data_IF_021405810867
#
_entry.id   IF_021405810867
#
_cell.length_a   1.000
_cell.length_b   1.000
_cell.length_c   1.000
_cell.angle_alpha   90.00
_cell.angle_beta   90.00
_cell.angle_gamma   90.00
#
_symmetry.space_group_name_H-M   'P 1'
#
loop_
_entity.id
_entity.type
_entity.pdbx_description
1 polymer ?
#
# COMPACT_ATOMS: atom_id res chain seq x y z
N UNK A 1 8.99 -30.52 -32.51
CA UNK A 1 8.49 -29.88 -31.30
C UNK A 1 9.82 -30.57 -30.67
N UNK A 2 10.75 -28.85 -30.12
CA UNK A 2 11.70 -28.93 -29.26
C UNK A 2 11.31 -29.00 -28.44
N UNK A 3 11.32 -29.61 -27.04
CA UNK A 3 11.26 -29.01 -25.27
C UNK A 3 12.52 -28.32 -24.95
N UNK A 4 12.15 -27.61 -25.21
CA UNK A 4 13.01 -26.09 -24.52
C UNK A 4 12.56 -27.07 -22.92
N UNK A 5 12.97 -27.95 -22.30
CA UNK A 5 13.48 -27.83 -20.63
C UNK A 5 14.23 -27.14 -20.21
N UNK A 6 13.95 -25.87 -19.75
CA UNK A 6 14.09 -24.83 -19.40
C UNK A 6 15.13 -25.07 -18.03
N UNK A 7 16.32 -24.79 -18.90
CA UNK A 7 18.05 -25.05 -17.63
C UNK A 7 18.15 -23.09 -17.20
N UNK A 8 16.78 -23.51 -16.41
CA UNK A 8 15.97 -21.76 -15.87
C UNK A 8 16.52 -22.03 -14.06
N UNK A 9 16.83 -23.34 -13.64
CA UNK A 9 16.75 -23.33 -12.69
C UNK A 9 17.69 -22.81 -11.70
N UNK A 10 19.18 -22.12 -11.83
CA UNK A 10 20.05 -22.03 -10.46
C UNK A 10 20.49 -20.93 -10.57
N UNK A 11 20.73 -19.83 -12.14
CA UNK A 11 21.07 -18.45 -12.13
C UNK A 11 20.12 -17.57 -11.26
N UNK A 12 18.99 -17.93 -11.40
CA UNK A 12 17.77 -17.09 -10.77
C UNK A 12 17.73 -16.68 -9.23
N UNK A 13 18.30 -18.14 -8.80
CA UNK A 13 17.33 -17.91 -7.56
C UNK A 13 18.80 -17.09 -6.34
N UNK A 14 19.92 -17.36 -7.30
CA UNK A 14 20.94 -16.32 -6.37
C UNK A 14 20.96 -15.25 -6.60
N UNK A 15 21.12 -14.72 -7.87
CA UNK A 15 20.46 -13.09 -8.31
C UNK A 15 19.05 -12.81 -7.17
N UNK A 16 18.13 -13.10 -7.03
CA UNK A 16 17.27 -13.10 -6.61
C UNK A 16 17.32 -13.07 -5.09
N UNK A 17 18.26 -13.70 -4.38
CA UNK A 17 18.29 -14.01 -2.99
C UNK A 17 19.30 -12.70 -2.45
N UNK A 18 19.69 -11.86 -3.31
CA UNK A 18 20.67 -11.13 -3.12
C UNK A 18 19.68 -9.68 -2.90
N UNK A 19 18.41 -9.54 -3.55
CA UNK A 19 17.74 -8.65 -3.10
C UNK A 19 17.08 -8.61 -2.16
N UNK A 20 16.74 -9.76 -1.45
CA UNK A 20 15.85 -10.49 0.02
C UNK A 20 17.18 -10.18 1.00
N UNK A 21 16.10 -10.31 2.29
CA UNK A 21 17.09 -10.13 2.83
C UNK A 21 17.32 -11.07 3.94
N UNK A 22 18.75 -11.24 4.99
CA UNK A 22 19.60 -12.09 5.39
C UNK A 22 18.23 -13.06 6.39
N UNK A 23 18.25 -14.06 6.19
CA UNK A 23 17.16 -15.33 7.05
C UNK A 23 16.04 -15.61 6.37
N UNK A 24 15.35 -14.36 5.02
CA UNK A 24 14.76 -15.03 4.11
C UNK A 24 14.73 -16.08 3.18
N UNK A 25 13.94 -17.47 3.62
CA UNK A 25 13.90 -17.79 1.67
C UNK A 25 13.24 -17.91 1.07
N UNK A 26 14.58 -18.10 -0.29
CA UNK A 26 13.76 -18.05 -1.50
C UNK A 26 13.50 -19.45 -1.89
N UNK A 27 12.18 -19.66 -2.57
CA UNK A 27 11.55 -21.16 -3.26
C UNK A 27 11.00 -20.76 -4.39
N UNK A 28 11.68 -21.16 -5.72
CA UNK A 28 11.25 -20.71 -6.87
C UNK A 28 10.58 -22.51 -7.20
N UNK A 29 8.83 -22.48 -7.89
CA UNK A 29 8.59 -23.64 -8.24
C UNK A 29 8.09 -23.35 -9.48
N UNK A 30 8.60 -24.03 -10.09
CA UNK A 30 8.05 -24.04 -11.73
C UNK A 30 6.91 -24.69 -12.44
N UNK A 31 6.46 -24.56 -13.19
CA UNK A 31 5.47 -25.78 -13.91
C UNK A 31 5.41 -24.99 -15.19
N UNK A 32 5.32 -25.84 -16.40
CA UNK A 32 5.47 -25.47 -17.64
C UNK A 32 3.58 -26.21 -18.19
N UNK A 33 2.84 -25.47 -18.28
CA UNK A 33 1.81 -25.34 -19.21
C UNK A 33 0.84 -25.23 -20.54
N UNK A 34 0.25 -26.46 -21.25
CA UNK A 34 0.39 -25.31 -22.59
C UNK A 34 -1.16 -23.99 -22.40
N UNK A 35 -0.85 -23.31 -22.81
CA UNK A 35 -1.43 -21.77 -22.75
C UNK A 35 -3.01 -22.25 -23.19
N UNK A 36 -3.24 -22.84 -24.07
CA UNK A 36 -4.71 -23.27 -24.16
C UNK A 36 -5.99 -24.30 -23.21
N UNK A 37 -4.79 -24.71 -22.32
CA UNK A 37 -5.31 -25.56 -21.08
C UNK A 37 -5.44 -24.65 -20.39
N UNK A 38 -5.50 -22.96 -20.27
CA UNK A 38 -5.89 -21.71 -19.22
C UNK A 38 -6.40 -21.36 -20.33
N UNK A 39 -7.94 -21.60 -19.96
CA UNK A 39 -8.93 -20.76 -21.13
C UNK A 39 -9.02 -19.07 -20.68
N UNK A 40 -9.11 -18.79 -19.61
CA UNK A 40 -8.93 -17.48 -18.54
C UNK A 40 -7.99 -16.73 -19.11
N UNK A 41 -6.59 -17.27 -19.20
CA UNK A 41 -5.31 -16.49 -19.66
C UNK A 41 -5.38 -16.29 -21.21
N UNK A 42 -5.58 -17.04 -21.43
CA UNK A 42 -5.22 -17.53 -23.23
C UNK A 42 -6.81 -16.18 -23.37
N UNK A 43 -7.97 -16.48 -23.31
CA UNK A 43 -9.05 -14.95 -23.02
C UNK A 43 -8.35 -13.64 -23.14
N UNK A 44 -7.83 -13.61 -21.82
CA UNK A 44 -7.11 -12.40 -21.19
C UNK A 44 -5.73 -12.13 -22.17
N UNK A 45 -4.97 -13.06 -22.74
CA UNK A 45 -4.20 -12.53 -23.69
C UNK A 45 -4.47 -12.26 -24.98
N UNK A 46 -5.68 -12.75 -25.36
CA UNK A 46 -6.37 -12.18 -26.43
C UNK A 46 -6.72 -10.65 -26.25
N UNK A 47 -7.51 -10.35 -25.63
CA UNK A 47 -8.21 -9.44 -24.97
C UNK A 47 -7.55 -8.74 -24.54
N UNK A 48 -6.03 -8.27 -24.12
CA UNK A 48 -4.88 -7.40 -23.86
C UNK A 48 -4.25 -7.36 -25.08
N UNK A 49 -4.35 -8.12 -26.02
CA UNK A 49 -3.48 -7.77 -27.46
C UNK A 49 -4.07 -6.22 -27.99
N UNK A 50 -3.11 -5.33 -28.06
CA UNK A 50 -3.65 -3.75 -28.86
C UNK A 50 -2.69 -3.32 -29.82
N UNK A 51 -2.90 -2.69 -30.59
CA UNK A 51 -2.17 -1.54 -31.80
C UNK A 51 -2.20 -0.68 -32.22
N UNK A 52 -0.59 0.00 -32.14
CA UNK A 52 -0.65 1.43 -32.67
C UNK A 52 -0.03 1.40 -33.93
N UNK A 53 -0.27 2.65 -34.55
CA UNK A 53 0.62 2.80 -35.80
C UNK A 53 1.70 3.73 -35.63
N UNK A 54 3.05 2.84 -36.06
CA UNK A 54 4.15 4.09 -36.26
C UNK A 54 4.68 4.34 -37.66
N UNK A 55 5.20 5.61 -37.88
CA UNK A 55 5.35 6.33 -38.73
C UNK A 55 6.95 5.99 -38.90
N UNK A 56 7.50 4.75 -39.74
CA UNK A 56 8.67 4.53 -39.79
C UNK A 56 9.39 4.90 -41.30
N UNK A 57 10.83 5.45 -41.31
CA UNK A 57 11.35 5.86 -42.17
C UNK A 57 11.88 4.29 -42.78
N UNK A 58 11.56 4.49 -44.25
CA UNK A 58 12.45 3.41 -45.08
C UNK A 58 14.05 3.71 -45.60
N UNK A 59 15.19 3.15 -45.85
CA UNK A 59 15.90 3.49 -46.38
C UNK A 59 15.79 4.30 -47.89
N UNK A 60 14.38 4.24 -48.62
CA UNK A 60 13.73 5.33 -49.62
C UNK A 60 13.52 6.87 -49.03
N UNK A 61 13.90 6.88 -47.80
CA UNK A 61 13.60 8.55 -47.86
C UNK A 61 11.48 8.63 -46.91
N UNK A 62 10.94 7.81 -47.74
CA UNK A 62 9.49 7.73 -47.20
C UNK A 62 8.99 7.33 -46.20
N UNK A 63 8.15 7.60 -45.51
CA UNK A 63 7.52 7.79 -44.06
C UNK A 63 6.18 6.07 -44.32
N UNK A 64 6.45 5.02 -44.12
CA UNK A 64 5.59 4.37 -44.10
C UNK A 64 4.73 4.33 -42.65
N UNK A 65 3.17 4.44 -42.73
CA UNK A 65 2.22 3.78 -41.42
C UNK A 65 2.78 2.34 -41.35
N UNK A 66 3.56 1.85 -40.22
CA UNK A 66 3.16 0.55 -39.28
C UNK A 66 2.40 0.33 -38.67
N UNK A 67 1.51 -0.70 -38.52
CA UNK A 67 0.63 -0.55 -37.26
C UNK A 67 1.37 -1.92 -36.49
N UNK A 68 2.19 -1.52 -35.46
CA UNK A 68 2.65 -2.63 -34.57
C UNK A 68 1.98 -3.24 -33.45
N UNK A 69 1.55 -4.11 -33.43
CA UNK A 69 0.77 -4.77 -32.18
C UNK A 69 1.42 -4.93 -30.66
N UNK A 70 0.87 -4.87 -29.87
CA UNK A 70 1.82 -5.09 -28.41
C UNK A 70 0.63 -5.54 -27.47
N UNK A 71 1.36 -6.52 -26.56
CA UNK A 71 0.51 -6.94 -25.40
C UNK A 71 0.50 -5.78 -24.24
N UNK A 72 -0.89 -4.91 -23.62
CA UNK A 72 -1.35 -4.71 -22.86
C UNK A 72 -1.37 -5.11 -21.33
N UNK A 73 -0.04 -4.55 -20.60
CA UNK A 73 0.12 -5.83 -19.39
C UNK A 73 -0.77 -5.51 -18.54
N UNK A 74 -1.46 -4.06 -18.32
CA UNK A 74 -2.93 -3.58 -17.32
C UNK A 74 -3.90 -4.46 -17.20
N UNK A 75 -4.21 -4.29 -18.53
CA UNK A 75 -5.77 -4.96 -19.11
C UNK A 75 -5.37 -6.34 -19.31
N UNK A 76 -4.01 -6.96 -19.60
CA UNK A 76 -3.65 -8.40 -19.02
C UNK A 76 -3.50 -8.87 -17.44
N UNK A 77 -3.39 -7.98 -16.21
CA UNK A 77 -4.09 -8.20 -15.06
C UNK A 77 -5.38 -8.32 -14.38
N UNK A 78 -5.93 -6.93 -15.19
CA UNK A 78 -7.60 -6.68 -14.68
C UNK A 78 -8.24 -7.74 -15.33
N UNK A 79 -8.19 -8.30 -16.81
CA UNK A 79 -8.90 -9.28 -17.03
C UNK A 79 -8.74 -10.88 -16.82
N UNK A 80 -7.54 -11.05 -15.97
CA UNK A 80 -7.28 -12.40 -15.27
C UNK A 80 -7.53 -12.22 -14.09
N UNK A 81 -7.63 -11.06 -13.36
CA UNK A 81 -7.98 -10.57 -11.94
C UNK A 81 -9.60 -10.71 -11.45
N UNK A 82 -10.19 -10.17 -12.71
CA UNK A 82 -11.90 -9.75 -12.78
C UNK A 82 -12.66 -10.94 -12.44
N UNK A 83 -12.42 -11.77 -12.97
CA UNK A 83 -12.91 -13.31 -13.10
C UNK A 83 -12.82 -14.29 -11.06
N UNK A 84 -12.56 -13.65 -10.16
CA UNK A 84 -12.29 -14.10 -9.05
C UNK A 84 -13.09 -14.54 -8.24
N UNK A 85 -14.61 -14.01 -8.51
CA UNK A 85 -15.71 -14.02 -7.78
C UNK A 85 -16.81 -15.70 -7.51
N UNK A 86 -15.88 -16.52 -9.04
CA UNK A 86 -16.68 -17.45 -9.22
C UNK A 86 -16.36 -19.26 -9.19
N UNK A 87 -15.03 -19.35 -8.87
CA UNK A 87 -14.07 -20.52 -9.23
C UNK A 87 -13.04 -20.99 -8.10
N UNK A 88 -13.55 -21.87 -7.33
CA UNK A 88 -12.28 -22.76 -6.87
C UNK A 88 -11.18 -23.63 -6.99
N UNK A 89 -10.96 -23.10 -8.48
CA UNK A 89 -10.52 -24.38 -8.81
C UNK A 89 -9.09 -23.52 -9.98
N UNK A 90 -8.26 -24.39 -9.87
CA UNK A 90 -6.91 -24.43 -10.93
C UNK A 90 -5.53 -23.66 -10.79
N UNK A 91 -5.49 -22.67 -10.87
CA UNK A 91 -4.33 -22.49 -9.85
C UNK A 91 -4.28 -21.22 -8.75
N UNK A 92 -4.92 -21.72 -7.81
CA UNK A 92 -4.50 -21.51 -6.52
C UNK A 92 -3.40 -22.72 -6.38
N UNK A 93 -2.14 -22.63 -5.82
CA UNK A 93 -1.37 -23.47 -5.54
C UNK A 93 -1.95 -23.22 -4.28
N UNK A 94 -2.68 -24.31 -3.73
CA UNK A 94 -2.90 -24.10 -1.80
C UNK A 94 -1.47 -24.30 -1.53
N UNK A 95 -0.86 -23.80 -0.79
CA UNK A 95 0.94 -23.72 -0.33
C UNK A 95 0.80 -25.47 0.26
N UNK A 96 1.44 -26.00 0.10
CA UNK A 96 2.12 -27.32 0.99
C UNK A 96 1.65 -27.27 2.05
N UNK A 97 1.64 -26.70 3.19
CA UNK A 97 1.65 -26.53 4.41
C UNK A 97 0.29 -26.12 4.80
N UNK A 98 -1.01 -25.63 4.03
CA UNK A 98 -2.52 -25.82 4.03
C UNK A 98 -2.71 -27.08 4.16
N UNK A 99 -2.44 -28.21 4.25
CA UNK A 99 -2.58 -29.91 4.15
C UNK A 99 -1.95 -30.03 5.68
N UNK A 100 -1.30 -29.06 6.11
CA UNK A 100 -0.88 -29.66 7.28
C UNK A 100 -1.52 -28.96 8.87
N UNK A 101 -2.51 -28.43 8.51
CA UNK A 101 -3.23 -27.63 9.51
C UNK A 101 -4.47 -28.02 9.39
N UNK A 102 -4.63 -28.67 11.05
CA UNK A 102 -6.30 -29.00 10.93
C UNK A 102 -7.61 -27.73 11.18
N UNK A 103 -8.23 -27.75 10.22
CA UNK A 103 -9.30 -26.71 9.94
C UNK A 103 -10.00 -26.59 11.54
N UNK A 104 -10.14 -25.96 12.52
CA UNK A 104 -10.62 -26.09 13.35
C UNK A 104 -12.08 -25.15 13.03
N UNK A 105 -13.45 -25.77 12.49
CA UNK A 105 -14.36 -25.35 12.01
C UNK A 105 -15.25 -24.76 13.17
N UNK A 106 -15.25 -23.67 13.45
CA UNK A 106 -16.22 -22.69 14.61
C UNK A 106 -15.63 -21.15 14.62
N UNK A 107 -16.54 -20.15 14.15
CA UNK A 107 -16.04 -19.12 13.94
C UNK A 107 -17.25 -18.22 12.94
N UNK A 108 -18.22 -17.68 13.57
CA UNK A 108 -19.81 -17.64 12.77
C UNK A 108 -19.56 -16.52 11.84
N UNK A 109 -20.62 -16.51 10.85
CA UNK A 109 -20.42 -15.41 9.61
C UNK A 109 -20.51 -14.34 10.15
N UNK A 110 -20.01 -13.41 10.02
CA UNK A 110 -19.97 -12.02 9.84
C UNK A 110 -20.11 -11.37 9.08
N UNK A 111 -21.21 -10.54 8.41
CA UNK A 111 -21.25 -9.82 7.15
C UNK A 111 -20.26 -8.44 7.44
N UNK A 112 -19.18 -8.77 6.87
CA UNK A 112 -18.32 -7.74 6.43
C UNK A 112 -18.30 -7.57 5.41
N UNK A 113 -18.19 -6.03 4.47
CA UNK A 113 -18.17 -6.19 3.52
C UNK A 113 -16.43 -6.31 2.79
N UNK A 114 -16.19 -7.33 1.79
CA UNK A 114 -14.74 -7.58 1.87
C UNK A 114 -14.51 -6.77 0.59
N UNK A 115 -13.25 -6.30 1.14
CA UNK A 115 -12.68 -5.31 -0.06
C UNK A 115 -11.87 -6.31 -1.04
N UNK A 116 -12.24 -5.88 -2.14
CA UNK A 116 -11.56 -6.27 -3.34
C UNK A 116 -9.82 -6.39 -3.54
N UNK A 117 -9.38 -7.65 -4.17
CA UNK A 117 -8.51 -8.18 -4.72
C UNK A 117 -7.02 -8.03 -3.77
N UNK A 118 -7.15 -9.38 -2.99
CA UNK A 118 -6.36 -9.87 -2.12
C UNK A 118 -6.09 -11.20 -2.35
N UNK A 119 -4.77 -11.41 -3.27
CA UNK A 119 -3.99 -12.49 -3.20
C UNK A 119 -3.92 -13.02 -1.48
N UNK A 120 -4.21 -14.19 -1.40
CA UNK A 120 -4.05 -14.30 0.07
C UNK A 120 -2.92 -14.08 1.04
N UNK A 121 -3.09 -13.38 1.29
CA UNK A 121 -1.48 -12.43 2.52
C UNK A 121 -1.61 -13.63 3.53
N UNK A 122 -0.78 -14.63 3.13
CA UNK A 122 -0.45 -15.64 3.77
C UNK A 122 0.54 -14.75 5.08
N UNK A 123 0.54 -14.94 6.72
CA UNK A 123 1.04 -14.39 7.65
C UNK A 123 2.91 -15.04 7.24
N UNK A 124 3.67 -13.86 7.05
CA UNK A 124 5.33 -14.81 6.63
C UNK A 124 6.14 -14.65 5.27
N UNK A 125 4.69 -15.36 4.31
CA UNK A 125 5.09 -15.52 2.70
C UNK A 125 4.60 -15.16 1.67
N UNK A 126 5.12 -14.45 1.07
CA UNK A 126 4.78 -13.47 0.00
C UNK A 126 5.38 -14.41 -1.31
N UNK A 127 3.91 -14.51 -2.44
CA UNK A 127 4.17 -15.26 -3.54
C UNK A 127 4.06 -14.60 -4.28
N UNK A 128 4.80 -14.23 -5.36
CA UNK A 128 4.94 -13.79 -6.87
C UNK A 128 4.80 -14.57 -8.11
N UNK A 129 3.80 -14.73 -8.16
CA UNK A 129 3.58 -15.42 -9.58
C UNK A 129 4.41 -15.11 -10.63
N UNK A 130 5.45 -15.73 -11.63
CA UNK A 130 6.03 -15.20 -12.40
C UNK A 130 5.49 -16.27 -13.75
N UNK A 131 5.22 -15.46 -15.28
CA UNK A 131 4.33 -15.92 -16.12
C UNK A 131 5.38 -16.01 -17.39
N UNK A 132 5.67 -16.78 -17.78
CA UNK A 132 6.60 -16.93 -19.30
C UNK A 132 5.99 -17.39 -20.18
N UNK A 133 5.48 -16.30 -21.40
CA UNK A 133 4.44 -16.39 -22.48
C UNK A 133 5.33 -16.54 -23.34
N UNK A 134 5.48 -17.56 -24.11
CA UNK A 134 5.84 -18.56 -25.17
C UNK A 134 5.02 -18.64 -25.90
N UNK A 135 4.81 -16.83 -26.86
CA UNK A 135 3.74 -17.17 -28.25
C UNK A 135 4.34 -17.36 -29.12
N UNK A 136 5.08 -19.09 -29.59
CA UNK A 136 5.31 -19.01 -30.69
C UNK A 136 4.26 -19.05 -31.79
N UNK A 137 4.20 -18.73 -32.98
CA UNK A 137 3.23 -18.71 -33.87
C UNK A 137 2.35 -17.52 -33.76
N UNK A 138 1.91 -16.72 -32.63
CA UNK A 138 1.75 -15.33 -32.64
C UNK A 138 2.72 -14.48 -32.98
N UNK A 139 2.14 -12.92 -33.45
CA UNK A 139 3.02 -12.16 -34.10
C UNK A 139 4.57 -11.98 -33.78
N UNK A 140 5.40 -12.71 -34.57
CA UNK A 140 6.67 -12.20 -33.84
C UNK A 140 7.77 -11.12 -33.70
N UNK A 141 7.04 -9.95 -33.91
CA UNK A 141 7.60 -8.66 -33.38
C UNK A 141 6.76 -7.85 -32.11
N UNK A 142 5.91 -9.38 -31.35
CA UNK A 142 5.07 -8.57 -30.39
C UNK A 142 6.04 -8.18 -29.20
N UNK A 143 5.48 -7.63 -28.29
CA UNK A 143 6.23 -6.78 -27.36
C UNK A 143 4.77 -6.63 -26.09
N UNK A 144 5.39 -6.06 -25.27
CA UNK A 144 4.54 -5.13 -24.19
C UNK A 144 4.67 -3.73 -24.43
N UNK A 145 3.76 -3.04 -23.17
CA UNK A 145 3.97 -1.65 -23.55
C UNK A 145 5.30 -1.14 -23.84
N UNK A 146 5.86 -0.06 -24.09
CA UNK A 146 6.82 0.34 -24.48
C UNK A 146 8.32 -0.31 -25.14
N UNK A 147 7.75 -0.89 -25.89
CA UNK A 147 8.82 -2.31 -26.38
C UNK A 147 9.41 -2.60 -25.60
N UNK A 148 8.67 -3.38 -24.36
CA UNK A 148 9.54 -3.77 -23.02
C UNK A 148 9.20 -5.51 -23.83
N UNK A 149 9.86 -6.37 -22.87
CA UNK A 149 9.54 -7.72 -23.40
C UNK A 149 9.04 -7.98 -21.53
N UNK A 150 9.37 -6.99 -20.42
CA UNK A 150 8.59 -7.66 -19.50
C UNK A 150 7.35 -6.22 -19.13
N UNK A 151 6.85 -6.65 -18.42
CA UNK A 151 5.68 -5.81 -17.13
C UNK A 151 5.81 -6.61 -15.90
N UNK A 152 6.00 -5.62 -15.30
CA UNK A 152 5.67 -5.82 -13.83
C UNK A 152 4.46 -4.89 -12.97
N UNK A 153 3.82 -5.88 -12.34
CA UNK A 153 3.26 -5.35 -10.94
C UNK A 153 3.86 -5.69 -9.59
N UNK A 154 2.83 -5.17 -8.72
CA UNK A 154 3.31 -5.49 -7.24
C UNK A 154 3.10 -6.83 -6.54
N UNK A 155 2.31 -7.79 -7.46
CA UNK A 155 1.68 -9.47 -7.25
C UNK A 155 1.84 -9.93 -8.33
N UNK A 156 2.37 -9.33 -9.57
CA UNK A 156 2.90 -10.30 -10.77
C UNK A 156 4.11 -10.27 -11.37
N UNK A 157 4.50 -10.94 -12.38
CA UNK A 157 5.70 -10.81 -13.69
C UNK A 157 4.93 -11.53 -14.70
N UNK A 158 5.51 -10.65 -15.85
CA UNK A 158 4.87 -11.41 -17.25
C UNK A 158 6.13 -10.51 -17.94
N UNK A 159 6.37 -12.10 -18.49
CA UNK A 159 7.98 -12.06 -19.44
C UNK A 159 7.38 -12.46 -21.09
N UNK A 160 7.58 -11.96 -22.34
CA UNK A 160 7.27 -12.46 -23.18
C UNK A 160 8.40 -13.32 -23.72
N UNK A 161 8.16 -14.15 -24.20
CA UNK A 161 9.38 -15.29 -24.98
C UNK A 161 8.73 -15.81 -26.03
N UNK A 162 9.73 -15.72 -27.33
CA UNK A 162 9.85 -15.81 -28.52
C UNK A 162 10.70 -16.25 -29.06
N UNK A 163 10.52 -17.12 -30.73
CA UNK A 163 11.56 -17.91 -31.01
C UNK A 163 12.34 -16.80 -31.88
N UNK A 164 12.56 -15.44 -32.20
CA UNK A 164 12.80 -14.81 -32.82
C UNK A 164 14.23 -14.62 -32.37
N UNK A 165 14.98 -14.05 -33.12
CA UNK A 165 16.54 -13.86 -32.55
C UNK A 165 16.60 -12.48 -31.63
N UNK A 166 15.89 -11.50 -32.79
CA UNK A 166 15.99 -10.16 -32.71
C UNK A 166 14.62 -9.43 -32.90
N UNK A 167 14.14 -8.75 -32.34
CA UNK A 167 12.85 -7.13 -32.58
C UNK A 167 13.35 -5.86 -32.43
N UNK A 168 13.50 -5.51 -33.75
CA UNK A 168 14.06 -3.85 -33.89
C UNK A 168 12.90 -3.07 -32.89
N UNK A 169 13.83 -2.15 -31.90
CA UNK A 169 13.30 -1.11 -31.45
C UNK A 169 12.93 -0.18 -31.87
N UNK A 170 11.97 0.87 -31.84
CA UNK A 170 12.13 2.64 -31.82
C UNK A 170 13.47 3.49 -31.53
N UNK A 171 14.10 2.60 -30.74
CA UNK A 171 15.38 3.07 -29.88
C UNK A 171 16.83 3.13 -30.92
N UNK A 172 17.32 4.57 -31.15
CA UNK A 172 19.17 4.11 -31.73
C UNK A 172 19.75 4.75 -30.92
N UNK A 173 20.43 3.99 -30.79
CA UNK A 173 21.89 4.69 -29.80
C UNK A 173 23.22 4.89 -30.97
N UNK A 174 23.48 5.75 -30.58
CA UNK A 174 24.53 6.35 -31.39
C UNK A 174 23.88 6.33 -33.54
N UNK A 175 24.80 5.28 -33.60
CA UNK A 175 24.25 5.15 -35.48
C UNK A 175 23.50 3.88 -35.56
N UNK A 176 23.12 3.26 -34.50
CA UNK A 176 23.12 1.71 -34.90
C UNK A 176 21.49 1.61 -33.92
N UNK A 177 20.12 1.19 -34.80
CA UNK A 177 19.42 0.56 -34.09
C UNK A 177 19.36 -0.61 -33.01
N UNK A 178 18.62 -0.02 -32.18
CA UNK A 178 18.21 -0.91 -31.18
C UNK A 178 18.06 -2.28 -31.05
N UNK A 179 18.25 -3.33 -30.54
CA UNK A 179 17.24 -4.58 -30.95
C UNK A 179 16.73 -5.55 -29.65
N UNK A 180 15.53 -6.15 -29.07
CA UNK A 180 15.25 -6.79 -27.67
C UNK A 180 15.64 -8.09 -28.34
N UNK A 181 16.12 -9.23 -27.27
CA UNK A 181 16.67 -10.46 -27.53
C UNK A 181 15.38 -11.14 -26.65
N UNK A 182 14.37 -11.52 -27.52
CA UNK A 182 13.28 -12.40 -26.59
C UNK A 182 14.02 -14.02 -26.15
N UNK A 183 14.99 -14.41 -26.59
CA UNK A 183 15.54 -15.90 -26.31
C UNK A 183 16.15 -15.59 -24.77
N UNK A 184 16.59 -14.22 -24.06
CA UNK A 184 17.24 -13.94 -23.12
C UNK A 184 16.12 -13.83 -22.00
N UNK A 185 15.05 -14.86 -21.79
CA UNK A 185 13.94 -14.50 -21.09
C UNK A 185 14.53 -14.11 -19.35
N UNK A 186 15.62 -14.99 -18.97
CA UNK A 186 16.45 -14.57 -17.93
C UNK A 186 16.54 -13.16 -17.08
N UNK A 187 17.02 -12.34 -18.19
CA UNK A 187 17.14 -11.73 -17.71
C UNK A 187 15.62 -10.43 -17.83
N UNK A 188 14.87 -10.61 -18.60
CA UNK A 188 13.52 -9.99 -18.17
C UNK A 188 12.69 -10.50 -17.01
N UNK A 189 12.85 -11.47 -16.88
CA UNK A 189 12.27 -12.47 -15.31
C UNK A 189 13.00 -11.62 -14.24
N UNK A 190 14.53 -11.71 -14.22
CA UNK A 190 15.44 -10.72 -12.91
C UNK A 190 14.46 -9.31 -12.97
N UNK A 191 14.69 -8.84 -14.27
CA UNK A 191 13.91 -7.79 -14.04
C UNK A 191 12.96 -7.05 -13.57
N UNK A 192 11.66 -8.23 -13.28
CA UNK A 192 10.24 -8.48 -13.13
C UNK A 192 10.37 -8.42 -12.20
N UNK A 193 11.34 -9.54 -11.27
CA UNK A 193 11.46 -9.33 -9.86
C UNK A 193 11.91 -8.60 -9.29
N UNK A 194 12.96 -7.98 -9.86
CA UNK A 194 13.73 -7.19 -9.15
C UNK A 194 12.86 -5.66 -9.02
N UNK A 195 11.52 -5.38 -9.98
CA UNK A 195 10.65 -4.12 -9.25
C UNK A 195 9.64 -4.97 -8.02
N UNK A 196 9.27 -6.27 -8.70
CA UNK A 196 8.32 -6.69 -7.97
C UNK A 196 8.77 -7.04 -6.49
N UNK A 197 10.11 -7.34 -6.05
CA UNK A 197 10.36 -8.07 -5.06
C UNK A 197 11.52 -7.06 -4.03
N UNK A 198 12.07 -6.31 -5.41
CA UNK A 198 13.13 -5.26 -4.36
C UNK A 198 12.30 -3.94 -4.45
N UNK A 199 11.54 -3.66 -5.08
CA UNK A 199 11.20 -1.85 -5.10
C UNK A 199 11.95 -1.34 -6.15
N UNK A 200 12.61 -2.11 -7.20
CA UNK A 200 13.65 -1.18 -8.07
C UNK A 200 12.46 -0.79 -9.38
N UNK A 201 13.26 0.45 -9.56
CA UNK A 201 12.86 0.64 -10.71
C UNK A 201 13.59 0.90 -11.83
N UNK A 202 14.09 0.50 -13.07
CA UNK A 202 14.56 0.99 -14.10
C UNK A 202 15.63 2.00 -13.88
N UNK A 203 16.98 2.10 -14.08
CA UNK A 203 17.51 3.06 -14.32
C UNK A 203 17.77 4.72 -14.89
N UNK A 204 16.80 4.18 -16.19
CA UNK A 204 16.46 5.53 -16.69
C UNK A 204 14.82 6.19 -16.26
N UNK A 205 14.58 4.95 -15.30
CA UNK A 205 12.83 5.39 -15.12
C UNK A 205 12.93 6.71 -13.26
N UNK A 206 12.41 7.65 -13.43
CA UNK A 206 11.88 8.85 -11.92
C UNK A 206 10.87 8.52 -12.14
N UNK A 207 10.03 9.08 -11.26
CA UNK A 207 9.09 9.50 -10.72
C UNK A 207 9.34 10.99 -10.56
N UNK A 208 8.42 12.01 -11.33
CA UNK A 208 8.28 13.58 -11.47
C UNK A 208 7.11 13.77 -10.47
N UNK A 209 7.76 14.92 -9.44
CA UNK A 209 6.46 15.30 -8.70
C UNK A 209 5.65 16.42 -9.26
N UNK A 210 6.49 17.27 -10.52
CA UNK A 210 6.00 18.15 -11.29
C UNK A 210 4.88 17.52 -12.17
N UNK A 211 5.26 16.50 -12.83
CA UNK A 211 4.58 15.93 -13.87
C UNK A 211 3.12 14.96 -13.09
N UNK A 212 2.71 14.88 -12.01
CA UNK A 212 2.46 13.27 -11.67
C UNK A 212 2.94 12.27 -11.91
N UNK A 213 4.18 11.78 -12.78
CA UNK A 213 3.83 10.95 -13.63
C UNK A 213 5.47 10.17 -13.58
N UNK A 214 5.67 8.77 -13.96
CA UNK A 214 7.17 8.46 -14.40
C UNK A 214 7.75 9.35 -15.49
N UNK A 215 8.61 9.91 -15.56
CA UNK A 215 9.56 10.88 -16.31
C UNK A 215 10.38 9.81 -17.07
N UNK A 216 11.06 9.25 -18.05
CA UNK A 216 12.37 8.35 -18.32
C UNK A 216 13.38 9.30 -18.70
N UNK A 217 14.65 9.15 -18.27
CA UNK A 217 16.01 9.57 -18.80
C UNK A 217 17.30 8.73 -18.91
N UNK A 218 17.18 8.01 -20.56
CA UNK A 218 17.69 7.21 -20.92
C UNK A 218 19.60 7.35 -20.68
N UNK A 219 19.86 8.42 -20.51
CA UNK A 219 21.66 8.52 -19.87
C UNK A 219 21.77 7.39 -18.68
N UNK A 220 20.96 7.22 -18.05
CA UNK A 220 21.37 6.65 -17.16
C UNK A 220 20.36 4.59 -17.79
N UNK A 221 20.57 4.83 -18.80
CA UNK A 221 20.33 3.35 -18.75
C UNK A 221 20.99 2.48 -19.49
N UNK A 222 22.41 2.95 -19.26
CA UNK A 222 23.79 1.55 -20.05
C UNK A 222 23.97 1.28 -18.23
N UNK A 223 24.67 0.35 -18.00
CA UNK A 223 25.15 -0.18 -16.88
C UNK A 223 25.22 -1.60 -16.26
N UNK A 224 25.20 -2.23 -15.19
CA UNK A 224 25.28 -3.10 -14.99
C UNK A 224 23.59 -3.71 -14.04
N UNK A 225 22.52 -3.88 -15.35
CA UNK A 225 21.51 -3.88 -14.64
C UNK A 225 20.40 -4.88 -15.27
N UNK A 226 19.37 -5.28 -14.82
CA UNK A 226 18.68 -6.65 -16.09
C UNK A 226 17.55 -5.37 -16.68
N UNK A 227 17.30 -4.11 -16.72
CA UNK A 227 15.93 -3.73 -17.50
C UNK A 227 16.45 -2.52 -18.57
N UNK A 228 15.79 -2.39 -19.17
CA UNK A 228 15.61 -1.92 -20.39
C UNK A 228 16.18 -2.72 -22.07
N UNK A 229 16.50 -1.59 -22.73
CA UNK A 229 17.41 -2.49 -24.21
C UNK A 229 18.56 -2.22 -24.01
N UNK A 230 19.17 -1.43 -23.05
CA UNK A 230 20.12 -0.77 -23.52
C UNK A 230 21.36 -1.52 -22.76
N UNK A 231 21.31 -2.12 -21.18
CA UNK A 231 21.92 -3.14 -20.94
C UNK A 231 21.92 -4.45 -21.28
N UNK A 232 22.86 -5.48 -20.99
CA UNK A 232 22.95 -6.56 -21.10
C UNK A 232 23.19 -7.95 -20.10
N UNK A 233 22.87 -7.29 -19.10
CA UNK A 233 23.56 -8.05 -17.69
C UNK A 233 22.12 -9.32 -17.87
N UNK A 234 22.26 -9.96 -17.06
CA UNK A 234 21.65 -10.79 -15.98
C UNK A 234 21.82 -11.27 -15.21
N UNK A 235 22.72 -9.78 -14.20
CA UNK A 235 23.39 -9.69 -12.68
C UNK A 235 22.90 -8.34 -12.30
N UNK A 236 22.50 -8.22 -11.15
CA UNK A 236 22.04 -7.03 -10.35
C UNK A 236 23.29 -6.64 -9.77
N UNK A 237 23.80 -5.30 -9.95
CA UNK A 237 24.99 -4.57 -9.22
C UNK A 237 24.64 -4.78 -8.01
N UNK A 238 25.83 -4.03 -6.78
CA UNK A 238 25.50 -4.27 -5.39
C UNK A 238 24.44 -2.76 -5.01
N UNK A 239 25.18 -1.64 -6.46
CA UNK A 239 24.28 -0.51 -5.66
C UNK A 239 22.62 -0.46 -5.95
N UNK A 240 22.16 -2.02 -7.10
CA UNK A 240 21.21 -2.16 -6.61
C UNK A 240 20.49 -2.76 -6.13
N UNK A 241 21.23 -3.63 -5.16
CA UNK A 241 21.00 -4.46 -4.17
C UNK A 241 20.38 -3.69 -2.57
N UNK A 242 21.92 -2.35 -2.78
CA UNK A 242 21.77 -1.67 -1.82
C UNK A 242 20.54 -0.45 -2.22
N UNK A 243 20.33 -0.47 -2.85
CA UNK A 243 18.59 0.40 -3.44
C UNK A 243 17.81 -0.77 -2.72
N UNK A 244 17.36 -1.78 -2.99
CA UNK A 244 16.52 -2.94 -2.49
C UNK A 244 16.11 -2.89 -0.93
N UNK A 245 17.39 -3.19 -0.54
CA UNK A 245 17.75 -3.05 1.33
C UNK A 245 16.71 -1.56 1.24
N UNK A 246 17.12 -0.26 0.98
CA UNK A 246 16.82 1.02 1.41
C UNK A 246 15.66 1.30 0.79
N UNK A 247 15.42 0.59 0.15
CA UNK A 247 13.30 0.54 -0.21
C UNK A 247 12.73 0.13 0.48
N UNK A 248 13.06 -0.94 0.82
CA UNK A 248 12.64 -1.70 2.38
C UNK A 248 12.61 -1.48 3.43
N UNK A 249 13.46 -0.95 3.98
CA UNK A 249 13.99 0.18 5.56
C UNK A 249 12.52 1.21 5.35
N UNK A 250 12.61 2.08 3.81
CA UNK A 250 11.56 2.99 3.98
C UNK A 250 10.49 2.54 4.30
N UNK A 251 9.96 1.05 3.44
CA UNK A 251 8.60 0.81 3.49
C UNK A 251 8.20 0.10 4.90
N UNK A 252 9.10 -0.12 5.67
CA UNK A 252 8.73 -1.05 6.97
C UNK A 252 8.92 0.47 7.86
N UNK A 253 9.23 1.57 8.25
CA UNK A 253 9.10 2.73 8.43
C UNK A 253 7.94 3.42 8.02
N UNK A 254 7.61 3.82 6.85
CA UNK A 254 6.01 4.36 6.16
C UNK A 254 5.14 3.12 7.08
N UNK A 255 5.50 1.71 6.90
CA UNK A 255 4.45 1.21 7.86
C UNK A 255 4.24 0.95 8.98
N UNK A 256 5.05 1.67 9.61
CA UNK A 256 4.93 1.61 11.11
C UNK A 256 4.80 3.47 11.64
N UNK A 257 4.48 4.37 10.75
CA UNK A 257 4.30 5.54 10.78
C UNK A 257 2.94 5.28 10.58
N UNK A 258 2.29 4.98 9.71
CA UNK A 258 0.74 4.59 9.27
C UNK A 258 0.09 3.63 10.33
N UNK A 259 0.79 2.80 10.68
CA UNK A 259 -0.11 2.35 11.87
C UNK A 259 0.16 2.95 13.43
N UNK A 260 0.70 4.18 13.55
CA UNK A 260 0.96 5.27 14.31
C UNK A 260 0.24 6.00 14.42
N UNK A 261 -0.06 6.69 13.25
CA UNK A 261 -1.39 7.50 13.16
C UNK A 261 -2.24 6.45 12.85
N UNK A 262 -3.09 5.85 12.57
CA UNK A 262 -4.36 4.84 12.70
C UNK A 262 -4.41 4.48 14.49
N UNK A 263 -3.62 3.91 15.35
CA UNK A 263 -3.93 3.71 16.43
C UNK A 263 -4.12 5.50 16.98
N UNK A 264 -3.46 6.15 16.71
CA UNK A 264 -3.81 7.91 17.12
C UNK A 264 -5.00 8.18 16.74
N UNK A 265 -5.41 7.79 15.68
CA UNK A 265 -6.95 7.97 15.11
C UNK A 265 -7.90 7.61 16.10
N UNK A 266 -7.40 6.15 16.04
CA UNK A 266 -8.43 4.84 16.99
C UNK A 266 -8.58 5.58 18.43
N UNK A 267 -7.20 5.94 18.90
CA UNK A 267 -7.48 6.01 20.45
C UNK A 267 -8.62 7.62 20.39
N UNK A 268 -8.51 8.59 19.44
CA UNK A 268 -9.17 9.79 19.16
C UNK A 268 -10.67 9.63 19.18
N UNK A 269 -10.97 8.42 18.32
CA UNK A 269 -12.26 7.82 18.18
C UNK A 269 -12.86 7.20 19.41
N UNK A 270 -12.23 6.61 20.20
CA UNK A 270 -12.41 6.21 21.55
C UNK A 270 -13.11 7.10 22.36
N UNK A 271 -12.10 8.30 22.87
CA UNK A 271 -12.15 9.12 23.70
C UNK A 271 -13.39 10.39 22.87
N UNK A 272 -14.03 10.29 21.53
CA UNK A 272 -14.97 11.23 21.49
C UNK A 272 -16.32 10.35 21.52
N UNK A 273 -16.22 8.96 21.05
CA UNK A 273 -17.36 8.24 21.46
C UNK A 273 -17.92 8.61 23.05
N UNK A 274 -16.67 8.21 24.02
CA UNK A 274 -16.99 7.62 25.30
C UNK A 274 -16.86 8.73 26.19
N UNK A 275 -16.06 9.59 26.24
CA UNK A 275 -15.51 10.53 26.63
C UNK A 275 -16.26 12.16 26.65
N UNK A 276 -17.70 12.27 26.81
CA UNK A 276 -18.37 13.45 26.66
C UNK A 276 -18.62 13.78 28.06
N UNK A 277 -18.29 15.55 28.09
CA UNK A 277 -18.54 16.14 28.78
C UNK A 277 -19.84 16.20 29.70
N UNK A 278 -20.40 15.87 30.97
CA UNK A 278 -22.08 15.76 30.97
C UNK A 278 -23.16 16.71 30.20
N UNK A 279 -22.91 17.91 29.62
CA UNK A 279 -23.43 18.26 28.59
C UNK A 279 -23.03 18.32 27.17
N UNK A 280 -22.33 17.68 26.79
CA UNK A 280 -21.79 17.84 25.61
C UNK A 280 -21.46 18.89 25.22
N UNK A 281 -20.98 19.48 25.83
CA UNK A 281 -20.29 20.85 25.21
C UNK A 281 -18.92 20.80 25.32
N UNK A 282 -18.29 21.49 24.02
CA UNK A 282 -16.29 21.60 23.84
C UNK A 282 -16.17 22.38 25.32
N UNK A 283 -14.75 21.21 25.05
CA UNK A 283 -14.34 21.97 26.62
C UNK A 283 -13.81 23.28 26.24
N UNK A 284 -14.21 24.21 27.21
CA UNK A 284 -13.76 25.30 27.17
C UNK A 284 -13.00 25.86 27.87
N UNK A 285 -11.76 25.87 26.85
CA UNK A 285 -10.31 26.49 27.36
C UNK A 285 -10.27 27.32 26.58
N UNK A 286 -8.88 27.89 26.60
CA UNK A 286 -8.44 29.49 25.53
C UNK A 286 -8.48 29.01 24.62
N UNK A 287 -8.65 29.95 23.86
CA UNK A 287 -9.09 29.50 22.08
C UNK A 287 -7.47 29.15 21.55
N UNK A 288 -6.63 29.31 22.14
CA UNK A 288 -5.71 29.05 21.35
C UNK A 288 -4.82 27.18 21.35
N UNK A 289 -5.77 26.35 22.37
CA UNK A 289 -5.04 25.53 22.46
C UNK A 289 -6.13 23.93 21.71
N UNK A 290 -5.32 23.02 21.16
CA UNK A 290 -5.96 22.01 20.44
C UNK A 290 -7.06 21.85 21.68
N UNK A 291 -8.37 20.99 21.64
CA UNK A 291 -9.19 20.22 21.79
C UNK A 291 -8.29 18.88 22.49
N UNK A 292 -7.51 18.13 22.34
CA UNK A 292 -6.88 17.07 22.77
C UNK A 292 -5.88 17.86 24.13
N UNK A 293 -5.46 18.96 23.99
CA UNK A 293 -4.80 19.68 24.95
C UNK A 293 -5.35 20.16 26.29
N UNK A 294 -6.83 20.54 25.78
CA UNK A 294 -7.82 20.93 26.83
C UNK A 294 -8.45 19.54 28.01
N UNK A 295 -8.24 18.26 26.77
CA UNK A 295 -8.63 17.55 27.91
C UNK A 295 -7.49 16.59 28.54
N UNK A 296 -6.59 17.00 28.12
CA UNK A 296 -4.94 16.17 28.62
C UNK A 296 -5.19 17.27 29.82
N UNK A 297 -5.06 18.20 29.84
CA UNK A 297 -5.13 19.59 31.20
C UNK A 297 -6.13 19.20 31.87
N UNK A 298 -7.59 18.85 31.87
CA UNK A 298 -8.59 18.73 32.50
C UNK A 298 -8.32 17.35 33.52
N UNK A 299 -8.28 16.17 32.72
CA UNK A 299 -8.34 14.85 33.43
C UNK A 299 -6.65 14.53 33.69
N UNK A 300 -6.06 14.73 33.41
CA UNK A 300 -4.06 14.66 33.87
C UNK A 300 -3.15 15.61 34.64
N UNK A 301 -4.14 16.40 34.59
CA UNK A 301 -3.38 18.12 35.57
C UNK A 301 -4.09 18.31 36.30
N UNK A 302 -5.52 18.00 36.08
CA UNK A 302 -6.13 18.66 37.54
C UNK A 302 -6.92 17.45 38.74
N UNK A 303 -7.14 17.30 39.32
CA UNK A 303 -7.57 16.22 40.60
C UNK A 303 -8.85 16.53 40.37
N UNK A 304 -9.41 15.55 39.56
CA UNK A 304 -11.06 15.35 39.32
C UNK A 304 -11.43 14.24 40.17
N UNK A 305 -13.02 14.03 40.64
CA UNK A 305 -13.59 12.37 41.09
C UNK A 305 -14.46 12.39 40.24
N UNK A 306 -13.70 12.18 38.81
CA UNK A 306 -14.55 11.82 37.46
C UNK A 306 -13.72 10.51 37.81
N UNK A 307 -14.15 9.80 36.93
CA UNK A 307 -13.29 8.25 36.24
C UNK A 307 -12.86 8.88 35.15
N UNK A 308 -11.42 8.12 35.67
CA UNK A 308 -9.92 8.90 34.10
C UNK A 308 -10.68 8.11 33.58
N UNK A 309 -10.95 8.50 32.00
CA UNK A 309 -11.08 8.37 30.72
C UNK A 309 -10.01 6.87 30.10
N UNK A 310 -8.37 7.12 30.67
CA UNK A 310 -7.56 5.97 30.48
C UNK A 310 -7.06 6.00 31.25
N UNK A 311 -6.90 4.64 31.86
CA UNK A 311 -5.45 4.25 32.69
C UNK A 311 -4.38 5.61 32.59
N UNK A 312 -3.59 5.71 34.05
CA UNK A 312 -2.73 6.90 33.62
C UNK A 312 -1.41 6.12 32.86
N UNK A 313 -1.28 4.90 33.48
CA UNK A 313 -0.02 3.63 33.15
C UNK A 313 0.05 3.29 31.39
N UNK A 314 -1.36 3.44 30.94
CA UNK A 314 -1.31 3.44 29.42
C UNK A 314 -1.33 5.09 29.12
N UNK A 315 -1.04 5.94 29.24
CA UNK A 315 -0.88 6.85 28.76
C UNK A 315 0.44 7.08 28.86
N UNK A 316 1.20 6.99 30.00
CA UNK A 316 2.48 6.98 30.43
C UNK A 316 3.55 6.20 29.65
N UNK A 317 2.90 4.29 29.60
CA UNK A 317 3.86 3.93 28.49
C UNK A 317 3.64 4.55 26.85
N UNK A 318 2.61 4.83 26.72
CA UNK A 318 2.63 5.51 25.05
C UNK A 318 3.38 6.56 24.86
N UNK A 319 3.00 7.64 25.71
CA UNK A 319 4.68 8.44 25.54
C UNK A 319 5.82 8.17 25.45
N UNK A 320 6.35 7.21 26.41
CA UNK A 320 7.70 6.35 26.44
C UNK A 320 8.08 5.66 25.53
N UNK A 321 6.85 5.43 24.44
CA UNK A 321 6.99 4.19 23.31
C UNK A 321 7.33 5.30 22.30
N UNK A 322 6.64 6.68 22.57
CA UNK A 322 6.76 7.59 21.55
C UNK A 322 7.68 8.19 21.63
N UNK A 323 8.46 8.42 22.52
CA UNK A 323 9.78 8.91 23.02
C UNK A 323 11.32 8.12 22.11
N UNK A 324 10.95 6.50 23.03
CA UNK A 324 11.88 5.71 22.67
C UNK A 324 11.87 5.71 20.77
N UNK A 325 10.86 5.99 20.04
CA UNK A 325 10.58 5.67 18.44
C UNK A 325 11.00 6.69 17.95
N UNK A 326 10.98 8.02 18.59
CA UNK A 326 11.92 9.00 18.23
C UNK A 326 12.89 9.11 18.03
N UNK A 327 14.09 7.99 19.17
CA UNK A 327 15.30 8.15 19.36
C UNK A 327 15.46 6.98 18.26
N UNK A 328 15.49 5.84 17.74
CA UNK A 328 15.61 5.00 17.20
C UNK A 328 15.31 5.67 15.62
N UNK A 329 14.35 6.88 15.31
CA UNK A 329 14.25 7.05 13.97
C UNK A 329 15.29 8.15 13.73
N UNK A 330 15.93 8.40 14.69
CA UNK A 330 16.85 9.59 14.58
C UNK A 330 18.31 8.74 14.78
N UNK A 331 18.58 6.95 15.08
CA UNK A 331 19.71 6.13 14.86
C UNK A 331 19.44 5.93 13.59
N UNK A 332 18.26 5.33 13.26
CA UNK A 332 18.57 4.88 12.14
C UNK A 332 18.87 6.04 10.92
N UNK A 333 18.15 7.39 10.64
CA UNK A 333 18.81 8.58 10.20
C UNK A 333 20.26 8.35 9.48
N UNK A 334 21.17 8.07 10.87
CA UNK A 334 22.59 8.28 11.00
C UNK A 334 23.02 7.56 10.36
N UNK A 335 22.67 5.62 10.76
CA UNK A 335 23.09 4.58 10.10
C UNK A 335 22.63 4.89 8.24
N UNK A 336 21.76 5.13 8.11
CA UNK A 336 21.77 5.50 6.57
C UNK A 336 22.51 6.95 6.27
N UNK A 337 22.65 7.59 6.91
CA UNK A 337 23.85 8.42 6.37
C UNK A 337 25.01 7.85 6.44
N UNK A 338 25.70 6.89 6.75
CA UNK A 338 27.14 6.30 6.97
C UNK A 338 26.86 5.01 5.69
N UNK A 339 25.62 4.63 5.16
CA UNK A 339 26.16 3.48 4.45
C UNK A 339 25.43 2.32 5.11
N UNK A 340 25.16 2.01 6.45
CA UNK A 340 25.29 1.05 7.00
C UNK A 340 23.98 0.79 7.27
N UNK A 341 23.31 0.02 5.76
CA UNK A 341 22.23 -0.99 5.80
C UNK A 341 21.32 -1.96 6.24
N UNK A 342 22.53 -2.70 6.74
CA UNK A 342 22.37 -3.89 6.83
C UNK A 342 21.46 -3.71 8.92
N UNK A 343 22.82 -2.47 9.27
CA UNK A 343 22.16 -2.32 10.79
C UNK A 343 21.03 -1.43 10.93
N UNK A 344 20.73 -0.88 9.71
CA UNK A 344 19.78 0.00 9.67
C UNK A 344 18.33 -0.68 9.29
N UNK A 345 18.65 -1.90 8.68
CA UNK A 345 17.44 -3.27 8.45
C UNK A 345 16.78 -2.90 9.55
N UNK A 346 17.94 -3.94 10.50
CA UNK A 346 17.58 -4.48 11.91
C UNK A 346 16.91 -3.73 12.66
N UNK A 347 17.22 -2.22 12.88
CA UNK A 347 16.79 -1.37 13.82
C UNK A 347 15.58 -0.72 12.60
N UNK A 348 15.23 -0.94 11.71
CA UNK A 348 14.18 -0.92 10.75
C UNK A 348 13.24 -2.05 11.17
N UNK A 349 13.85 -2.81 11.02
CA UNK A 349 12.24 -3.79 11.58
C UNK A 349 12.12 -4.01 12.96
N UNK A 350 13.19 -3.71 13.89
CA UNK A 350 12.60 -3.47 15.63
C UNK A 350 11.62 -2.23 15.44
N UNK A 351 11.69 -1.18 15.40
CA UNK A 351 11.27 0.19 15.18
C UNK A 351 9.55 -0.89 14.07
N UNK A 352 9.39 -1.62 13.41
CA UNK A 352 8.34 -1.87 12.59
C UNK A 352 7.36 -3.57 13.48
N UNK A 353 8.32 -4.44 15.01
CA UNK A 353 7.84 -4.87 15.61
C UNK A 353 7.31 -4.24 16.72
N UNK A 354 7.90 -3.31 17.25
CA UNK A 354 7.59 -2.30 18.72
C UNK A 354 6.17 -1.90 18.18
N UNK A 355 6.42 -1.31 17.01
CA UNK A 355 4.53 -0.50 16.40
C UNK A 355 3.61 -1.55 16.43
N UNK A 356 3.62 -2.93 15.92
CA UNK A 356 2.83 -3.64 16.29
C UNK A 356 2.25 -4.01 17.20
N UNK A 357 3.33 -4.34 18.04
CA UNK A 357 2.83 -4.99 19.84
C UNK A 357 2.57 -3.38 19.97
N UNK A 358 2.76 -2.50 20.07
CA UNK A 358 2.13 -1.19 20.27
C UNK A 358 0.55 -1.29 20.57
N UNK A 359 0.45 -1.34 18.82
CA UNK A 359 -0.82 -1.31 18.45
C UNK A 359 -1.54 -2.12 19.39
N UNK A 360 -1.31 -3.42 18.57
CA UNK A 360 -2.11 -4.31 19.64
C UNK A 360 -2.52 -4.46 21.03
N UNK A 361 -1.67 -3.96 21.82
CA UNK A 361 -1.48 -3.53 23.10
C UNK A 361 -3.14 -2.66 23.29
N UNK A 362 -2.67 -0.93 22.72
CA UNK A 362 -3.86 -0.20 22.75
C UNK A 362 -4.69 -0.92 22.57
N UNK A 363 -4.90 -1.48 20.95
CA UNK A 363 -6.08 -2.26 21.03
C UNK A 363 -7.26 -2.78 21.96
N UNK A 364 -6.06 -3.65 22.90
CA UNK A 364 -7.00 -4.50 23.86
C UNK A 364 -7.06 -3.98 24.92
N UNK A 365 -6.52 -2.78 25.34
CA UNK A 365 -7.16 -2.04 26.59
C UNK A 365 -7.84 -1.48 26.09
N UNK A 366 -7.85 -0.48 25.06
CA UNK A 366 -9.44 0.21 24.30
C UNK A 366 -10.57 -0.82 24.61
N UNK A 367 -10.42 -2.03 24.52
CA UNK A 367 -11.78 -2.95 24.29
C UNK A 367 -11.80 -3.43 25.12
N UNK A 368 -10.88 -3.65 26.29
CA UNK A 368 -11.47 -3.57 27.78
C UNK A 368 -11.87 -2.53 28.47
N UNK A 369 -11.97 -1.67 28.13
CA UNK A 369 -11.93 -0.64 28.92
C UNK A 369 -13.87 0.07 28.34
N UNK A 370 -13.57 -0.11 26.89
CA UNK A 370 -14.90 -0.42 26.38
C UNK A 370 -16.08 -1.21 26.75
N UNK A 371 -15.56 -2.26 27.69
CA UNK A 371 -16.63 -3.45 28.21
C UNK A 371 -16.91 -2.94 29.65
N UNK A 372 -15.69 -2.71 29.90
CA UNK A 372 -16.05 -1.43 31.56
C UNK A 372 -17.26 -0.51 31.27
N UNK A 373 -17.11 0.24 30.65
CA UNK A 373 -18.23 1.41 30.04
C UNK A 373 -18.91 1.09 29.29
N UNK A 374 -19.48 -0.47 28.99
CA UNK A 374 -21.11 -0.73 28.83
C UNK A 374 -21.95 -1.00 29.85
N UNK A 375 -21.38 -0.76 31.22
CA UNK A 375 -22.00 -1.62 32.43
C UNK A 375 -22.53 -0.25 32.98
N UNK A 376 -22.34 1.32 32.23
CA UNK A 376 -23.08 2.36 33.40
C UNK A 376 -23.67 3.01 32.14
N UNK A 377 -24.66 2.57 32.13
CA UNK A 377 -25.93 4.02 31.17
C UNK A 377 -25.70 4.97 32.28
N UNK A 378 -25.13 6.00 31.60
CA UNK A 378 -25.29 7.41 32.44
C UNK A 378 -26.55 7.91 32.23
N UNK A 379 -27.63 8.00 32.86
CA UNK A 379 -28.83 8.79 32.79
C UNK A 379 -28.92 9.60 33.18
N UNK A 380 -28.86 11.12 31.81
CA UNK A 380 -28.81 12.21 32.56
C UNK A 380 -30.41 12.79 33.07
N UNK A 381 -30.58 12.91 34.28
CA UNK A 381 -31.67 13.20 34.94
C UNK A 381 -31.28 14.51 34.65
N UNK A 382 -32.03 15.56 33.61
CA UNK A 382 -32.27 17.20 33.48
C UNK A 382 -32.54 17.58 35.03
N UNK A 383 -31.74 18.46 35.30
CA UNK A 383 -31.99 19.49 36.69
C UNK A 383 -33.93 20.02 36.08
N UNK A 384 -34.74 19.08 36.95
CA UNK A 384 -36.02 19.56 37.03
C UNK A 384 -36.19 21.04 36.88
N UNK A 385 -36.48 21.80 36.28
CA UNK A 385 -36.42 23.43 35.82
C UNK A 385 -37.22 23.69 37.62
N UNK A 386 -36.55 24.51 37.92
CA UNK A 386 -36.94 25.09 39.01
C UNK A 386 -37.73 25.99 38.81
N UNK A 387 -39.27 26.10 39.26
CA UNK A 387 -40.12 27.09 39.27
C UNK A 387 -39.57 28.54 38.98
N UNK A 388 -38.67 28.96 39.40
CA UNK A 388 -38.20 30.42 39.40
C UNK A 388 -37.69 30.55 38.26
N UNK A 389 -37.65 30.22 37.30
CA UNK A 389 -37.64 30.54 35.60
C UNK A 389 -38.92 30.68 35.23
N UNK A 390 -40.03 30.11 35.33
CA UNK A 390 -41.12 30.20 34.98
C UNK A 390 -41.52 31.90 36.02
N UNK A 391 -41.21 31.72 37.12
CA UNK A 391 -41.78 33.37 37.93
C UNK A 391 -41.11 34.07 37.37
N UNK A 392 -39.63 34.56 36.94
CA UNK A 392 -38.84 35.04 35.99
C UNK A 392 -39.16 35.62 34.72
N UNK A 393 -39.39 34.75 33.96
CA UNK A 393 -40.13 34.44 32.74
C UNK A 393 -42.05 35.71 32.98
N UNK A 394 -42.54 34.87 33.93
CA UNK A 394 -43.93 36.19 34.17
C UNK A 394 -43.69 37.11 34.83
N UNK A 395 -42.82 37.76 35.53
CA UNK A 395 -42.60 38.75 36.00
C UNK A 395 -41.95 39.95 34.48
N UNK A 396 -41.10 39.49 34.10
CA UNK A 396 -40.90 40.17 32.75
C UNK A 396 -41.44 40.70 31.50
N UNK A 397 -42.69 39.58 31.59
CA UNK A 397 -44.02 39.61 30.34
C UNK A 397 -44.75 40.35 31.05
N UNK A 398 -45.45 40.47 32.36
CA UNK A 398 -45.49 41.41 33.02
C UNK A 398 -45.59 42.76 33.14
N UNK A 399 -44.16 43.14 32.75
CA UNK A 399 -43.58 44.25 32.80
C UNK A 399 -43.81 44.74 31.31
N UNK A 400 -43.33 44.13 30.39
CA UNK A 400 -43.53 44.15 28.75
C UNK A 400 -44.91 44.99 28.77
N UNK A 401 -45.93 43.89 29.53
CA UNK A 401 -47.30 44.50 29.29
C UNK A 401 -47.88 45.46 29.92
N UNK A 402 -47.12 45.88 30.87
CA UNK A 402 -47.64 47.01 31.67
C UNK A 402 -46.60 48.56 30.53
N UNK A 403 -45.38 48.21 30.65
CA UNK A 403 -44.61 48.92 30.09
C UNK A 403 -45.47 49.52 28.19
N UNK A 404 -45.87 48.51 27.69
CA UNK A 404 -46.47 48.32 26.40
C UNK A 404 -48.38 49.07 26.21
N UNK A 405 -48.86 48.91 27.67
CA UNK A 405 -49.99 49.59 28.06
C UNK A 405 -49.92 51.47 28.28
N UNK A 406 -48.97 51.61 29.06
CA UNK A 406 -47.80 53.19 29.37
C UNK A 406 -48.27 53.16 27.73
N UNK A 407 -47.29 53.12 26.78
CA UNK A 407 -46.78 54.07 26.07
C UNK A 407 -48.24 53.85 25.05
N UNK A 408 -49.14 52.47 25.09
CA UNK A 408 -50.49 52.81 24.26
C UNK A 408 -51.51 53.97 24.77
N UNK A 409 -51.27 54.02 25.92
CA UNK A 409 -52.12 55.16 26.63
C UNK A 409 -51.47 56.61 27.02
N UNK A 410 -50.25 56.63 26.69
CA UNK A 410 -49.43 58.07 26.90
C UNK A 410 -49.17 58.28 25.03
N UNK A 411 -49.47 57.79 24.33
CA UNK A 411 -49.53 58.54 23.01
C UNK A 411 -50.89 58.99 22.31
N UNK A 412 -50.68 59.94 22.91
CA UNK A 412 -51.92 60.66 22.25
C UNK A 412 -51.80 60.85 20.94
N UNK A 413 -53.11 60.21 20.52
CA UNK A 413 -53.56 60.78 19.11
C UNK A 413 -54.33 61.37 19.04
N UNK A 414 -53.42 63.14 18.99
CA UNK A 414 -53.97 64.06 18.21
C UNK A 414 -52.61 64.27 17.57
#
# INVERSE_FOLDING_TARGET
MPLCTLQIFLVHVFQVKKMVHPGQEVIIISGSHALHQHEKLAVAVSKATRSHSLHETKSDGRFHVRTKTYLDGAILKEHWTDGEDDVKDSIKHRPLWESYMPKNNKGRRGTGKKKHGSLYRTYGTRVIPVFVLSLAGVDAELLMEEESLVWTSKDVVIVLEHNNEKIPLSYVSETTRQFALPSIAQRHILAGLASAVGGLSAPYERASRIHERHVVNWLWAAGCHPFGPFSNSSQISQILQDVALRTTIYAQVDAALRKIRDTSEFVQSFASEHLKTPLGELVKGNKNKSTTELWVEKFYKKVTNLPEPFPHDLVEKLEEYLDKLEGQLVDLSSLLYDHRLVDAYQNSTDILQSTIFTQQYVERVLANERDKMKCCSIEYSHPKQSSQAFVYGGILLAGFLVYSLVIFFSSPVR
#
